data_IF_002679048813
#
_entry.id   IF_002679048813
#
_cell.length_a   1.000
_cell.length_b   1.000
_cell.length_c   1.000
_cell.angle_alpha   90.00
_cell.angle_beta   90.00
_cell.angle_gamma   90.00
#
_symmetry.space_group_name_H-M   'P 1'
#
loop_
_entity.id
_entity.type
_entity.pdbx_description
1 polymer ?
#
# COMPACT_ATOMS: atom_id res chain seq x y z
N UNK A 1 13.50 -7.21 -22.17
CA UNK A 1 11.89 -7.97 -21.71
C UNK A 1 11.88 -8.22 -20.27
N UNK A 2 11.15 -7.35 -19.56
CA UNK A 2 10.53 -7.54 -18.04
C UNK A 2 9.61 -8.08 -17.76
N UNK A 3 9.52 -9.61 -17.81
CA UNK A 3 8.42 -10.44 -17.75
C UNK A 3 8.07 -10.46 -16.27
N UNK A 4 7.08 -9.97 -15.66
CA UNK A 4 6.21 -10.70 -14.16
C UNK A 4 6.66 -9.51 -13.30
N UNK A 5 5.43 -8.52 -13.42
CA UNK A 5 5.33 -7.75 -11.80
C UNK A 5 3.89 -6.89 -11.95
N UNK A 6 2.91 -7.33 -12.47
CA UNK A 6 1.33 -7.11 -12.22
C UNK A 6 0.95 -7.87 -11.06
N UNK A 7 1.96 -7.96 -10.01
CA UNK A 7 1.63 -8.37 -8.48
C UNK A 7 0.55 -7.76 -8.14
N UNK A 8 -0.81 -7.78 -7.86
CA UNK A 8 -1.76 -7.29 -7.01
C UNK A 8 -1.15 -7.06 -5.77
N UNK A 9 -1.30 -5.81 -5.53
CA UNK A 9 -0.91 -5.12 -4.43
C UNK A 9 -2.09 -5.78 -3.55
N UNK A 10 -2.47 -6.12 -1.89
CA UNK A 10 -3.27 -6.66 -0.96
C UNK A 10 -2.85 -5.66 -0.06
N UNK A 11 -3.97 -5.47 0.41
CA UNK A 11 -4.08 -4.91 2.29
C UNK A 11 -3.14 -5.77 2.65
N UNK A 12 -2.37 -5.32 3.95
CA UNK A 12 -1.17 -5.71 4.66
C UNK A 12 -0.12 -6.39 4.03
N UNK A 13 0.31 -6.18 2.62
CA UNK A 13 1.91 -6.26 1.88
C UNK A 13 2.27 -5.52 2.89
N UNK A 14 3.71 -5.91 2.93
CA UNK A 14 4.71 -5.26 3.72
C UNK A 14 5.82 -5.10 2.00
N UNK A 15 5.95 -3.73 1.44
CA UNK A 15 6.77 -3.55 0.64
C UNK A 15 8.20 -2.83 1.25
N UNK A 16 8.95 -2.88 0.27
CA UNK A 16 10.12 -2.24 0.29
C UNK A 16 10.54 -1.30 -1.18
N UNK A 17 10.35 0.18 -0.59
CA UNK A 17 9.95 1.58 -1.86
C UNK A 17 11.47 2.09 -1.96
N UNK A 18 11.78 2.46 -3.28
CA UNK A 18 12.85 3.26 -3.32
C UNK A 18 12.68 3.86 -4.98
N UNK A 19 13.15 5.49 -4.44
CA UNK A 19 13.28 5.87 -6.12
C UNK A 19 14.53 7.09 -6.01
N UNK A 20 15.53 6.70 -6.99
CA UNK A 20 16.93 7.35 -6.64
C UNK A 20 16.26 8.50 -7.15
N UNK A 21 17.37 9.69 -6.21
CA UNK A 21 17.55 11.14 -6.60
C UNK A 21 17.44 11.96 -7.89
N UNK A 22 16.32 12.53 -8.63
CA UNK A 22 16.54 12.64 -9.86
C UNK A 22 16.44 14.22 -9.59
N UNK A 23 17.33 14.97 -10.79
CA UNK A 23 17.62 16.24 -10.42
C UNK A 23 15.95 17.27 -10.65
N UNK A 24 15.36 18.59 -10.08
CA UNK A 24 14.29 18.64 -10.03
C UNK A 24 14.96 20.22 -9.57
N UNK A 25 13.63 21.30 -9.16
CA UNK A 25 13.72 22.65 -9.47
C UNK A 25 12.44 22.59 -8.01
N UNK A 26 12.81 24.06 -7.19
CA UNK A 26 12.08 24.78 -6.57
C UNK A 26 11.12 25.29 -7.15
N UNK A 27 9.91 25.43 -7.47
CA UNK A 27 9.22 26.24 -8.28
C UNK A 27 8.55 27.06 -6.66
N UNK A 28 8.29 27.01 -5.75
CA UNK A 28 7.59 28.04 -4.53
C UNK A 28 7.67 27.32 -3.02
N UNK A 29 7.54 28.29 -2.21
CA UNK A 29 7.49 27.29 -1.11
C UNK A 29 6.77 28.59 -0.12
N UNK A 30 5.74 27.29 0.79
CA UNK A 30 4.77 28.04 1.35
C UNK A 30 5.90 27.58 3.22
N UNK A 31 5.13 28.17 4.55
CA UNK A 31 5.79 27.56 5.79
C UNK A 31 5.82 26.08 5.79
N UNK A 32 5.06 25.57 5.27
CA UNK A 32 4.77 23.97 5.71
C UNK A 32 5.07 23.08 4.75
N UNK A 33 5.11 23.42 3.77
CA UNK A 33 5.55 22.79 2.45
C UNK A 33 6.43 23.67 1.30
N UNK A 34 7.64 22.63 0.27
CA UNK A 34 7.97 23.56 -0.96
C UNK A 34 6.86 22.62 -2.06
N UNK A 35 7.06 23.65 -3.06
CA UNK A 35 6.46 23.20 -4.68
C UNK A 35 7.99 22.78 -5.12
N UNK A 36 7.86 21.89 -5.81
CA UNK A 36 8.65 21.30 -6.64
C UNK A 36 8.59 20.98 -8.41
N UNK A 37 9.29 21.63 -9.12
CA UNK A 37 9.01 21.02 -10.72
C UNK A 37 9.38 19.62 -10.37
N UNK A 38 8.17 18.68 -11.48
CA UNK A 38 8.21 17.05 -10.59
C UNK A 38 8.81 16.46 -11.93
N UNK A 39 9.97 15.95 -11.97
CA UNK A 39 10.74 15.52 -12.67
C UNK A 39 10.06 14.46 -13.92
N UNK A 40 8.81 13.78 -13.38
CA UNK A 40 8.03 12.12 -13.84
C UNK A 40 6.92 12.60 -14.42
N UNK A 41 6.19 13.42 -14.25
CA UNK A 41 4.74 13.43 -14.51
C UNK A 41 4.54 14.97 -15.69
N UNK A 42 3.95 14.74 -16.51
CA UNK A 42 3.30 15.84 -17.41
C UNK A 42 2.25 16.18 -17.36
N UNK A 43 1.76 17.77 -17.72
CA UNK A 43 0.28 18.12 -17.66
C UNK A 43 -0.28 17.69 -18.22
N UNK A 44 -1.93 17.10 -18.13
CA UNK A 44 -2.56 16.57 -19.12
C UNK A 44 -3.45 17.65 -19.44
N UNK A 45 -3.10 18.08 -21.25
CA UNK A 45 -4.36 18.70 -21.33
C UNK A 45 -5.09 18.76 -21.61
N UNK A 46 -5.89 17.87 -21.36
CA UNK A 46 -7.16 16.70 -22.21
C UNK A 46 -8.17 16.74 -20.68
N UNK A 47 -7.61 17.66 -19.76
CA UNK A 47 -8.14 17.28 -18.45
C UNK A 47 -9.10 18.31 -19.01
N UNK A 48 -10.33 18.11 -18.19
CA UNK A 48 -11.48 19.09 -18.37
C UNK A 48 -11.47 19.81 -17.13
N UNK A 49 -11.46 19.34 -16.06
CA UNK A 49 -11.65 19.80 -14.60
C UNK A 49 -10.90 20.22 -13.89
N UNK A 50 -9.58 19.34 -14.07
CA UNK A 50 -8.66 19.36 -12.97
C UNK A 50 -7.50 20.70 -14.22
N UNK A 51 -6.74 21.50 -13.51
CA UNK A 51 -5.48 22.01 -14.20
C UNK A 51 -4.35 21.92 -13.32
N UNK A 52 -3.51 21.03 -13.34
CA UNK A 52 -2.22 20.62 -12.24
C UNK A 52 -1.24 21.85 -13.49
N UNK A 53 -0.37 21.99 -12.55
CA UNK A 53 0.59 23.13 -13.13
C UNK A 53 2.22 22.66 -13.02
N UNK A 54 2.02 21.00 -13.15
CA UNK A 54 3.09 20.31 -13.43
C UNK A 54 4.41 20.55 -11.86
N UNK A 55 3.62 21.14 -10.54
CA UNK A 55 4.60 21.31 -9.46
C UNK A 55 3.51 20.60 -8.32
N UNK A 56 4.48 19.24 -8.04
CA UNK A 56 4.20 18.85 -6.66
C UNK A 56 4.47 19.80 -5.24
N UNK A 57 3.97 19.62 -3.90
CA UNK A 57 4.21 19.89 -2.82
C UNK A 57 4.32 18.91 -2.23
N UNK A 58 5.78 19.36 -1.71
CA UNK A 58 6.33 18.34 -0.53
C UNK A 58 6.29 18.89 0.78
N UNK A 59 6.45 17.94 2.28
CA UNK A 59 6.55 18.51 3.35
C UNK A 59 7.58 18.93 3.27
N UNK A 60 7.74 20.70 3.93
CA UNK A 60 9.26 21.13 4.27
C UNK A 60 9.56 20.63 5.24
N UNK A 61 9.32 20.58 6.44
CA UNK A 61 10.00 20.30 7.63
C UNK A 61 9.55 18.73 8.42
N UNK A 62 10.61 18.54 9.45
CA UNK A 62 10.58 17.62 10.46
C UNK A 62 9.22 17.61 11.17
N UNK A 63 8.97 19.18 11.77
CA UNK A 63 8.19 19.75 12.69
C UNK A 63 6.56 19.75 11.94
N UNK A 64 6.57 19.16 10.62
CA UNK A 64 4.70 19.33 10.08
C UNK A 64 4.20 17.83 10.87
N UNK A 65 3.03 17.83 11.00
CA UNK A 65 2.77 16.65 11.11
C UNK A 65 2.38 15.57 10.19
N UNK A 66 2.64 16.21 8.90
CA UNK A 66 2.48 15.23 7.43
C UNK A 66 3.64 14.64 7.26
N UNK A 67 5.09 14.85 8.22
CA UNK A 67 6.17 14.71 7.90
C UNK A 67 6.59 13.07 7.92
N UNK A 68 5.31 12.48 8.83
CA UNK A 68 5.73 11.08 9.00
C UNK A 68 5.27 10.06 7.71
N UNK A 69 4.41 10.54 7.17
CA UNK A 69 3.57 10.16 5.81
C UNK A 69 4.36 10.22 4.80
N UNK A 70 4.90 11.59 4.73
CA UNK A 70 5.39 11.84 3.53
C UNK A 70 6.46 10.90 3.33
N UNK A 71 6.80 10.11 1.84
CA UNK A 71 8.09 9.40 1.48
C UNK A 71 8.92 9.74 0.64
N UNK A 72 8.65 10.88 -0.43
CA UNK A 72 9.43 11.82 -0.64
C UNK A 72 10.64 12.79 0.07
N UNK A 73 12.03 12.40 -0.19
CA UNK A 73 13.26 13.51 0.15
C UNK A 73 13.35 14.59 -0.93
N UNK A 74 14.31 15.54 -0.13
CA UNK A 74 15.28 16.45 -1.20
C UNK A 74 16.20 16.07 -0.69
N UNK A 75 17.81 16.14 -1.59
CA UNK A 75 18.70 16.73 -1.22
C UNK A 75 19.33 18.12 -1.97
N UNK A 76 19.37 19.05 -1.32
CA UNK A 76 19.74 19.18 0.14
C UNK A 76 18.36 18.90 0.63
N UNK A 77 18.16 18.95 1.85
CA UNK A 77 16.69 18.83 3.08
C UNK A 77 16.17 20.30 2.42
N UNK A 78 14.54 19.79 1.99
CA UNK A 78 13.56 20.79 1.88
C UNK A 78 13.66 22.31 2.70
N UNK A 79 13.78 21.85 4.21
CA UNK A 79 13.66 23.56 4.75
C UNK A 79 14.50 24.18 4.54
N UNK A 80 15.83 24.48 4.32
CA UNK A 80 16.51 25.56 3.45
C UNK A 80 16.54 25.79 1.92
N UNK A 81 15.74 24.82 1.47
CA UNK A 81 15.43 25.17 -0.06
C UNK A 81 14.90 26.64 -0.48
N UNK A 82 14.88 27.43 -1.66
CA UNK A 82 14.59 28.40 -2.11
C UNK A 82 13.83 28.64 -3.55
N UNK A 83 12.88 29.39 -3.78
CA UNK A 83 12.62 29.54 -5.15
C UNK A 83 13.44 29.91 -6.34
N UNK A 84 13.82 28.87 -7.26
CA UNK A 84 14.90 29.00 -8.19
C UNK A 84 16.07 27.97 -7.93
N UNK A 85 15.83 27.63 -6.87
CA UNK A 85 16.98 26.81 -6.57
C UNK A 85 17.06 25.07 -6.56
N UNK A 86 18.05 24.79 -7.24
CA UNK A 86 18.20 23.08 -7.90
C UNK A 86 18.33 22.14 -6.46
N UNK A 87 17.46 21.19 -6.72
CA UNK A 87 17.19 19.78 -5.20
C UNK A 87 17.49 18.63 -6.31
N UNK A 88 17.63 17.36 -5.89
CA UNK A 88 17.20 16.16 -5.96
C UNK A 88 15.95 15.54 -5.46
N UNK A 89 15.34 14.91 -5.68
CA UNK A 89 14.19 14.14 -5.10
C UNK A 89 13.71 12.64 -5.47
N UNK A 90 13.61 12.17 -4.54
CA UNK A 90 13.67 10.74 -4.53
C UNK A 90 13.11 10.10 -3.00
N UNK A 91 13.11 8.52 -2.66
CA UNK A 91 12.04 7.97 -2.18
C UNK A 91 13.73 7.12 -1.39
N UNK A 92 14.15 7.78 -0.57
CA UNK A 92 15.28 6.71 0.41
C UNK A 92 14.55 5.15 0.65
N UNK A 93 15.44 4.25 0.47
CA UNK A 93 14.95 2.57 0.85
C UNK A 93 13.86 2.79 2.29
N UNK A 94 12.66 2.57 2.32
CA UNK A 94 11.70 2.51 3.45
C UNK A 94 11.05 1.75 3.24
N UNK A 95 10.88 1.05 4.11
CA UNK A 95 9.88 -0.19 4.52
C UNK A 95 8.50 0.37 5.17
N UNK A 96 7.29 -0.08 4.12
CA UNK A 96 5.71 0.75 4.45
C UNK A 96 4.96 -1.16 3.99
N UNK A 97 3.86 -0.71 4.51
CA UNK A 97 2.81 -1.57 4.68
C UNK A 97 1.47 -0.87 3.96
N UNK A 98 1.08 -1.45 3.00
CA UNK A 98 -0.30 -1.32 2.11
C UNK A 98 -1.53 -1.54 3.17
N UNK A 99 -2.46 -0.39 3.05
CA UNK A 99 -3.65 -0.12 3.83
C UNK A 99 -4.52 -0.65 2.85
N UNK A 100 -4.43 -0.02 1.39
CA UNK A 100 -6.14 0.29 1.09
C UNK A 100 -5.26 0.08 -0.76
N UNK A 101 -5.88 -0.22 -1.13
CA UNK A 101 -5.87 -0.76 -2.93
C UNK A 101 -7.24 -0.37 -3.45
N UNK A 102 -6.83 0.70 -4.44
CA UNK A 102 -7.73 1.42 -5.27
C UNK A 102 -7.67 1.11 -6.36
N UNK A 103 -8.95 1.03 -7.26
CA UNK A 103 -8.49 0.47 -8.80
C UNK A 103 -9.68 1.63 -9.72
N UNK A 104 -9.27 2.40 -10.50
CA UNK A 104 -9.95 3.28 -11.82
C UNK A 104 -10.23 2.66 -12.76
N UNK A 105 -11.05 2.30 -13.14
CA UNK A 105 -12.02 2.60 -14.84
C UNK A 105 -13.17 3.01 -15.19
N UNK A 106 -13.10 4.06 -15.91
CA UNK A 106 -11.87 4.83 -16.58
C UNK A 106 -10.73 5.14 -15.80
N UNK A 107 -9.36 5.59 -16.17
CA UNK A 107 -8.38 5.96 -14.67
C UNK A 107 -8.78 7.37 -14.72
N UNK A 108 -8.47 7.70 -13.31
CA UNK A 108 -8.59 9.06 -12.71
C UNK A 108 -8.16 10.06 -13.64
N UNK A 109 -9.20 10.99 -14.05
CA UNK A 109 -8.65 12.02 -14.11
C UNK A 109 -7.87 13.27 -12.98
N UNK A 110 -6.75 13.33 -13.28
CA UNK A 110 -5.72 13.77 -11.90
C UNK A 110 -5.40 15.34 -12.64
N UNK A 111 -5.52 15.75 -13.51
CA UNK A 111 -4.66 17.13 -14.35
C UNK A 111 -3.26 16.98 -14.77
N UNK A 112 -2.82 15.52 -14.34
CA UNK A 112 -1.41 14.69 -14.54
C UNK A 112 -1.61 13.61 -15.63
N UNK A 113 -0.58 13.35 -16.36
CA UNK A 113 -0.16 12.14 -17.26
C UNK A 113 1.16 11.28 -16.41
N UNK A 114 0.97 9.97 -16.18
CA UNK A 114 -0.11 9.26 -16.85
C UNK A 114 -1.65 9.47 -15.84
N UNK A 115 -2.34 8.81 -16.40
CA UNK A 115 -4.07 9.10 -15.55
C UNK A 115 -3.89 7.99 -14.72
N UNK A 116 -3.76 7.87 -13.81
CA UNK A 116 -3.80 6.82 -12.37
C UNK A 116 -4.91 6.01 -12.91
N UNK A 117 -4.39 4.51 -13.07
CA UNK A 117 -5.29 3.17 -12.87
C UNK A 117 -5.43 2.48 -11.21
N UNK A 118 -4.39 2.73 -10.72
CA UNK A 118 -4.94 2.15 -9.41
C UNK A 118 -3.49 3.11 -8.21
N UNK A 119 -4.30 3.38 -6.84
CA UNK A 119 -3.75 3.77 -6.11
C UNK A 119 -3.25 2.68 -5.11
N UNK A 120 -2.15 2.98 -4.42
CA UNK A 120 -1.89 2.01 -3.37
C UNK A 120 -1.88 2.87 -2.37
N UNK A 121 -2.44 2.61 -1.38
CA UNK A 121 -1.99 3.48 -0.23
C UNK A 121 -1.26 2.95 1.13
N UNK A 122 -0.16 3.61 1.49
CA UNK A 122 0.73 3.16 2.03
C UNK A 122 1.30 3.85 3.56
N UNK A 123 1.47 3.13 4.39
CA UNK A 123 2.14 3.52 5.70
C UNK A 123 3.38 2.88 5.66
N UNK A 124 4.37 3.92 6.23
CA UNK A 124 5.58 3.83 6.65
C UNK A 124 5.68 2.72 8.12
N UNK A 125 6.97 1.73 8.07
CA UNK A 125 7.07 0.85 9.49
C UNK A 125 6.97 1.63 10.66
N UNK A 126 6.14 1.47 11.74
CA UNK A 126 6.02 2.06 13.25
C UNK A 126 5.01 2.76 12.97
N UNK A 127 4.42 2.84 11.92
CA UNK A 127 2.73 3.64 11.82
C UNK A 127 1.45 2.46 11.90
N UNK A 128 0.50 2.69 12.81
CA UNK A 128 -0.59 1.99 12.77
C UNK A 128 -1.96 2.53 12.08
N UNK A 129 -2.40 2.41 11.49
CA UNK A 129 -4.06 2.81 11.07
C UNK A 129 -4.55 3.77 12.08
N UNK A 130 -4.59 4.65 12.26
CA UNK A 130 -5.62 5.79 13.23
C UNK A 130 -6.98 5.30 12.58
N UNK A 131 -8.46 5.31 12.95
CA UNK A 131 -9.41 4.75 12.75
C UNK A 131 -10.10 6.36 12.87
N UNK A 132 -9.71 7.16 13.04
CA UNK A 132 -10.66 8.38 13.99
C UNK A 132 -10.06 9.43 12.15
N UNK A 133 -8.67 9.03 11.54
CA UNK A 133 -8.18 10.14 10.96
C UNK A 133 -9.27 9.51 9.15
N UNK A 134 -9.64 10.29 8.74
CA UNK A 134 -10.42 10.19 7.23
C UNK A 134 -9.23 10.37 6.37
N UNK A 135 -8.50 11.06 5.94
CA UNK A 135 -6.92 10.96 5.30
C UNK A 135 -5.67 10.41 5.99
N UNK A 136 -5.34 9.42 5.64
CA UNK A 136 -3.42 8.70 6.07
C UNK A 136 -3.02 8.33 5.23
N UNK A 137 -1.65 7.85 5.07
CA UNK A 137 -1.02 7.50 4.39
C UNK A 137 -0.94 8.13 3.24
N UNK A 138 0.12 7.31 2.32
CA UNK A 138 0.94 8.11 1.02
C UNK A 138 0.41 7.40 0.00
N UNK A 139 -0.01 7.89 -0.74
CA UNK A 139 -0.74 7.19 -2.51
C UNK A 139 0.15 7.12 -3.12
N UNK A 140 0.55 5.58 -3.87
CA UNK A 140 1.55 5.42 -5.04
C UNK A 140 0.65 4.98 -6.00
N UNK A 141 1.27 5.55 -7.27
CA UNK A 141 0.42 4.84 -8.41
C UNK A 141 1.84 3.80 -9.07
N UNK A 142 1.27 2.57 -9.00
CA UNK A 142 2.61 1.97 -9.36
C UNK A 142 2.81 1.65 -11.00
N UNK A 143 1.61 2.00 -11.54
CA UNK A 143 2.15 2.24 -12.99
C UNK A 143 2.38 3.58 -13.58
N UNK A 144 2.83 4.96 -12.62
CA UNK A 144 2.87 5.85 -13.06
C UNK A 144 4.44 5.96 -13.49
N UNK A 145 4.84 7.29 -14.40
CA UNK A 145 6.19 7.77 -14.61
C UNK A 145 7.45 7.43 -13.17
N UNK A 146 7.20 7.62 -12.31
CA UNK A 146 8.03 7.53 -11.45
C UNK A 146 8.68 6.34 -11.40
N UNK A 147 9.97 6.19 -11.18
CA UNK A 147 10.86 5.13 -10.92
C UNK A 147 11.44 4.68 -9.37
N UNK A 148 10.01 4.44 -9.41
CA UNK A 148 9.86 3.89 -7.55
C UNK A 148 10.18 2.35 -8.13
N UNK A 149 11.46 1.78 -7.20
CA UNK A 149 11.23 0.42 -7.04
C UNK A 149 10.86 -0.34 -5.82
N UNK A 150 9.77 -0.85 -6.05
CA UNK A 150 8.99 -1.41 -5.52
C UNK A 150 8.88 -2.99 -5.17
N UNK A 151 9.49 -3.38 -3.70
CA UNK A 151 10.03 -5.05 -3.65
C UNK A 151 8.96 -5.63 -2.26
N UNK A 152 8.07 -6.45 -2.53
CA UNK A 152 7.40 -7.58 -1.82
C UNK A 152 7.99 -8.38 -0.75
N UNK A 153 8.23 -7.61 0.33
CA UNK A 153 8.77 -8.09 1.59
C UNK A 153 8.10 -9.58 2.30
N UNK A 154 6.73 -8.79 2.06
CA UNK A 154 6.09 -10.28 3.18
C UNK A 154 4.50 -10.21 2.57
N UNK A 155 3.89 -11.54 2.05
CA UNK A 155 2.57 -10.71 2.16
C UNK A 155 1.92 -12.01 3.01
N UNK A 156 1.27 -11.47 4.01
CA UNK A 156 0.66 -11.97 5.09
C UNK A 156 -0.55 -13.25 4.55
N UNK A 157 -0.73 -14.22 4.39
CA UNK A 157 -1.62 -15.88 4.09
C UNK A 157 -1.40 -15.31 2.56
N UNK A 158 -0.37 -15.65 2.27
CA UNK A 158 0.04 -15.53 0.69
C UNK A 158 -0.77 -16.74 -0.45
N UNK A 159 -1.03 -17.89 0.81
CA UNK A 159 -1.74 -19.19 0.51
C UNK A 159 -3.00 -18.94 -0.13
N UNK A 160 -3.66 -17.84 0.47
CA UNK A 160 -4.70 -17.61 0.39
C UNK A 160 -5.82 -16.73 -0.72
N UNK A 161 -6.66 -16.19 -0.83
CA UNK A 161 -7.20 -15.49 -1.84
C UNK A 161 -8.66 -14.94 -1.40
N UNK A 162 -8.68 -13.20 -1.38
CA UNK A 162 -10.03 -12.92 -1.26
C UNK A 162 -11.32 -13.63 -1.51
N UNK A 163 -12.00 -14.25 -0.73
CA UNK A 163 -13.38 -15.00 -1.18
C UNK A 163 -13.17 -16.17 -1.08
N UNK A 164 -11.89 -16.99 -0.47
CA UNK A 164 -11.92 -18.52 -0.01
C UNK A 164 -12.66 -18.44 1.23
N UNK A 165 -13.43 -19.55 0.60
CA UNK A 165 -14.52 -20.33 2.21
C UNK A 165 -13.88 -21.47 2.33
N UNK A 166 -13.08 -21.22 3.68
CA UNK A 166 -12.41 -22.29 4.36
C UNK A 166 -13.22 -22.89 5.62
N UNK A 167 -13.40 -24.50 6.32
CA UNK A 167 -13.08 -24.58 7.30
C UNK A 167 -12.12 -25.03 8.23
N UNK A 168 -12.25 -24.71 9.48
CA UNK A 168 -11.04 -24.23 10.31
C UNK A 168 -10.97 -25.94 11.05
N UNK A 169 -10.12 -26.15 12.33
CA UNK A 169 -10.04 -27.24 12.63
C UNK A 169 -11.08 -27.48 13.47
N UNK A 170 -11.62 -26.98 14.14
CA UNK A 170 -13.20 -27.14 15.08
C UNK A 170 -14.20 -27.52 14.09
N UNK A 171 -14.14 -27.21 13.16
CA UNK A 171 -15.17 -27.48 11.85
C UNK A 171 -15.79 -26.34 11.42
N UNK A 172 -15.85 -25.33 11.95
CA UNK A 172 -16.18 -23.60 11.82
C UNK A 172 -15.86 -23.66 10.82
N UNK A 173 -17.07 -22.88 9.92
CA UNK A 173 -16.69 -22.30 8.17
C UNK A 173 -16.64 -20.76 8.47
N UNK A 174 -15.54 -20.22 7.58
CA UNK A 174 -14.92 -18.94 7.52
C UNK A 174 -15.15 -18.55 6.31
N UNK A 175 -15.03 -17.36 5.83
CA UNK A 175 -15.10 -16.30 4.92
C UNK A 175 -13.46 -15.64 5.15
N UNK A 176 -12.28 -15.79 4.20
CA UNK A 176 -11.34 -14.86 3.88
C UNK A 176 -11.49 -13.75 3.07
N UNK A 177 -11.23 -12.62 3.29
CA UNK A 177 -11.75 -11.00 2.08
C UNK A 177 -10.62 -10.36 2.83
N UNK A 178 -9.62 -10.38 3.47
CA UNK A 178 -8.04 -9.70 3.92
C UNK A 178 -7.47 -10.22 5.08
N UNK A 179 -6.15 -10.08 5.32
CA UNK A 179 -5.01 -10.37 6.39
C UNK A 179 -6.08 -10.26 7.85
N UNK A 180 -6.78 -9.21 7.90
CA UNK A 180 -7.50 -8.99 9.15
C UNK A 180 -9.10 -8.85 8.62
N UNK A 181 -9.38 -9.91 8.04
CA UNK A 181 -10.62 -9.55 7.16
C UNK A 181 -11.71 -10.96 7.20
N UNK A 182 -11.67 -11.46 8.30
CA UNK A 182 -12.02 -12.78 8.75
C UNK A 182 -13.75 -12.98 9.21
N UNK A 183 -14.69 -13.63 8.09
CA UNK A 183 -16.11 -13.52 9.07
C UNK A 183 -16.42 -15.05 9.07
N UNK A 184 -17.04 -15.56 10.20
CA UNK A 184 -17.70 -17.02 10.43
C UNK A 184 -18.99 -17.21 9.69
N UNK A 185 -19.29 -17.89 9.11
CA UNK A 185 -20.46 -17.82 8.28
C UNK A 185 -22.37 -18.44 9.03
N UNK A 186 -21.46 -18.46 10.67
CA UNK A 186 -22.31 -18.80 11.64
C UNK A 186 -22.90 -17.63 12.16
N UNK A 187 -22.33 -16.73 11.91
CA UNK A 187 -22.86 -15.30 12.47
C UNK A 187 -22.12 -15.22 14.28
N UNK A 188 -21.31 -16.44 14.43
CA UNK A 188 -20.70 -16.13 15.89
C UNK A 188 -20.31 -15.04 15.75
N UNK A 189 -19.37 -14.84 17.26
CA UNK A 189 -18.43 -13.84 17.75
C UNK A 189 -17.37 -13.64 16.67
N UNK A 190 -16.72 -12.35 16.73
CA UNK A 190 -15.69 -12.31 15.73
C UNK A 190 -14.64 -13.11 16.31
N UNK A 191 -13.73 -13.22 15.15
CA UNK A 191 -12.61 -14.43 15.79
C UNK A 191 -11.84 -14.41 14.42
N UNK A 192 -10.58 -15.39 14.85
CA UNK A 192 -9.60 -15.62 13.48
C UNK A 192 -10.17 -17.49 14.07
N UNK A 193 -9.78 -18.35 12.37
CA UNK A 193 -9.87 -19.60 12.54
C UNK A 193 -8.67 -20.17 13.23
N UNK A 194 -8.97 -21.35 13.70
CA UNK A 194 -8.09 -22.33 14.28
C UNK A 194 -7.52 -22.79 13.17
N UNK A 195 -6.22 -23.32 12.96
CA UNK A 195 -5.27 -24.13 12.02
C UNK A 195 -4.99 -25.56 12.09
N UNK A 196 -5.33 -26.39 11.34
CA UNK A 196 -5.02 -25.91 10.25
C UNK A 196 -6.42 -25.42 9.30
N UNK A 197 -6.32 -25.03 8.04
CA UNK A 197 -7.64 -24.68 7.14
C UNK A 197 -7.69 -25.63 6.11
N UNK A 198 -8.65 -25.81 5.82
CA UNK A 198 -8.90 -26.44 4.72
C UNK A 198 -10.14 -26.00 3.88
N UNK A 199 -9.68 -25.88 2.69
CA UNK A 199 -10.41 -24.56 1.62
C UNK A 199 -11.76 -25.55 1.21
N UNK A 200 -12.60 -25.34 1.50
CA UNK A 200 -13.99 -25.95 0.99
C UNK A 200 -14.55 -25.12 -0.93
N UNK A 201 -14.41 -23.58 -1.14
CA UNK A 201 -14.69 -23.67 -2.46
C UNK A 201 -13.59 -21.79 -2.14
N UNK A 202 -13.24 -21.84 -3.92
CA UNK A 202 -12.88 -20.84 -4.25
C UNK A 202 -13.84 -20.01 -5.24
N UNK A 203 -14.55 -19.02 -4.90
CA UNK A 203 -15.12 -18.54 -6.15
C UNK A 203 -16.52 -19.50 -6.60
N UNK A 204 -16.50 -20.18 -5.30
CA UNK A 204 -17.74 -20.88 -5.57
C UNK A 204 -17.71 -22.16 -5.77
N UNK A 205 -16.43 -22.50 -6.39
CA UNK A 205 -15.69 -23.83 -6.76
C UNK A 205 -14.90 -24.88 -6.38
N UNK A 206 -15.06 -25.92 -5.82
CA UNK A 206 -13.70 -26.88 -5.11
C UNK A 206 -12.74 -26.76 -6.26
N UNK A 207 -11.42 -25.88 -5.20
CA UNK A 207 -9.94 -26.35 -5.84
C UNK A 207 -9.43 -27.01 -5.07
N UNK A 208 -9.33 -28.52 -5.51
CA UNK A 208 -8.49 -29.67 -4.43
C UNK A 208 -7.31 -28.77 -4.60
N UNK A 209 -6.40 -28.65 -5.82
CA UNK A 209 -4.76 -27.84 -5.82
C UNK A 209 -4.64 -27.03 -4.79
N UNK A 210 -5.60 -26.06 -4.80
CA UNK A 210 -5.46 -25.16 -3.73
C UNK A 210 -5.89 -25.34 -2.36
N UNK A 211 -6.99 -26.40 -2.08
CA UNK A 211 -6.99 -27.00 -0.73
C UNK A 211 -5.82 -27.56 -0.41
N UNK A 212 -5.24 -28.84 -1.05
CA UNK A 212 -3.71 -29.15 -0.97
C UNK A 212 -2.49 -28.34 -0.25
N UNK A 213 -2.45 -26.82 -1.25
CA UNK A 213 -1.64 -26.11 -0.81
C UNK A 213 -2.02 -25.51 0.52
N UNK A 214 -3.57 -24.97 0.70
CA UNK A 214 -3.81 -24.10 2.01
C UNK A 214 -3.26 -25.59 3.10
N UNK A 215 -3.59 -26.59 3.18
CA UNK A 215 -3.47 -27.77 4.54
C UNK A 215 -2.44 -27.69 4.36
N UNK A 216 -1.14 -27.37 3.90
CA UNK A 216 0.18 -27.54 4.05
C UNK A 216 0.53 -26.90 4.39
N UNK A 217 0.28 -25.45 3.88
CA UNK A 217 1.00 -24.25 4.37
C UNK A 217 0.31 -23.53 5.46
N UNK A 218 -0.72 -24.64 6.47
CA UNK A 218 -1.89 -24.13 7.49
C UNK A 218 -1.48 -25.49 8.67
N UNK A 219 -0.78 -26.62 8.04
CA UNK A 219 -0.64 -27.91 8.91
C UNK A 219 0.32 -27.20 10.17
N UNK A 220 1.09 -26.48 9.98
CA UNK A 220 1.59 -25.79 11.06
C UNK A 220 1.34 -24.27 11.22
N UNK A 221 1.38 -23.93 12.37
CA UNK A 221 1.69 -22.31 12.77
C UNK A 221 0.07 -21.94 12.99
N UNK A 222 -0.14 -20.59 13.43
CA UNK A 222 -0.73 -20.31 13.45
C UNK A 222 -1.59 -18.43 12.80
N UNK A 223 -3.09 -18.11 12.88
CA UNK A 223 -3.14 -16.67 12.76
C UNK A 223 -2.14 -15.94 13.58
N UNK A 224 -1.84 -16.26 14.90
CA UNK A 224 -1.60 -15.37 15.69
C UNK A 224 0.06 -15.60 15.35
N UNK A 225 1.06 -16.29 15.04
CA UNK A 225 1.77 -15.81 14.50
C UNK A 225 2.35 -15.35 12.97
N UNK A 226 1.16 -15.66 11.83
CA UNK A 226 1.65 -14.96 10.87
C UNK A 226 1.08 -13.38 11.27
N UNK A 227 0.60 -12.92 12.74
CA UNK A 227 0.13 -11.67 12.89
C UNK A 227 1.27 -11.01 13.23
N UNK A 228 1.91 -12.11 14.16
CA UNK A 228 3.33 -11.58 15.02
C UNK A 228 4.64 -11.03 14.23
N UNK A 229 4.71 -11.98 12.77
CA UNK A 229 5.59 -11.86 11.68
C UNK A 229 5.54 -10.39 10.86
N UNK A 230 4.11 -10.23 10.56
CA UNK A 230 3.79 -8.95 9.94
C UNK A 230 3.94 -7.51 11.06
N UNK A 231 3.78 -7.81 12.57
CA UNK A 231 3.84 -7.00 13.67
C UNK A 231 5.25 -6.49 13.72
N UNK A 232 6.13 -8.05 13.43
CA UNK A 232 7.81 -7.65 13.40
C UNK A 232 8.61 -6.92 12.72
N UNK A 233 8.12 -7.34 11.30
CA UNK A 233 8.39 -6.28 10.28
C UNK A 233 7.42 -4.98 10.15
N UNK A 234 6.09 -4.94 10.38
CA UNK A 234 5.92 -3.51 10.56
C UNK A 234 5.69 -2.26 11.30
N UNK A 235 6.11 -2.72 12.79
CA UNK A 235 6.42 -2.59 13.74
C UNK A 235 4.62 -1.33 14.15
N UNK A 236 3.81 -2.22 13.23
CA UNK A 236 2.80 -1.20 13.39
C UNK A 236 1.17 -2.77 14.12
N UNK A 237 0.34 -1.74 14.31
CA UNK A 237 -0.73 -2.80 14.80
C UNK A 237 -1.35 -2.72 13.51
N UNK A 238 -2.62 -4.16 13.36
CA UNK A 238 -3.51 -4.42 12.26
C UNK A 238 -4.58 -3.51 12.39
N UNK A 239 -5.10 -3.17 11.01
CA UNK A 239 -6.39 -2.44 11.57
C UNK A 239 -6.95 -3.55 11.58
N UNK A 240 -8.11 -2.63 12.67
CA UNK A 240 -9.30 -2.96 13.20
C UNK A 240 -10.46 -3.77 12.36
N UNK A 241 -10.75 -5.49 12.03
CA UNK A 241 -11.58 -5.31 11.22
C UNK A 241 -13.34 -4.87 10.92
N UNK A 242 -13.53 -4.55 10.07
CA UNK A 242 -14.53 -4.34 9.30
C UNK A 242 -16.10 -4.79 9.74
#
# INVERSE_FOLDING_TARGET
>A
MMEGMAASFRVGDVLRLSCPYTPATVAGTSPDHISVRWPWWAVDPESDWIRWNGDVALVRSAASPEWADELFRTVPPAEGLRPGEHCRVGIPPTLVHVMAVHRFDPPLETGRLPRPRTHVVVLPAGRSQDPMREEQGYEIDPDDDIPIRIELVFRPYAFLQSGDELVDRNERAWSFHGPWDWYAFDGGAPGTPAWPLTLLARDGTADPDAAAVIGRATADGSHAQELDRWKALTGAEPAPAR
#
